data_IF_627562450350
#
_entry.id   IF_627562450350
#
_cell.length_a   1.000
_cell.length_b   1.000
_cell.length_c   1.000
_cell.angle_alpha   90.00
_cell.angle_beta   90.00
_cell.angle_gamma   90.00
#
_symmetry.space_group_name_H-M   'P 1'
#
loop_
_entity.id
_entity.type
_entity.pdbx_description
1 polymer ?
#
# COMPACT_ATOMS: atom_id res chain seq x y z
N UNK A 1 3.46 -12.85 -15.24
CA UNK A 1 2.97 -12.64 -14.37
C UNK A 1 3.86 -12.79 -13.23
N UNK A 2 5.43 -13.43 -12.94
CA UNK A 2 6.42 -13.22 -11.39
C UNK A 2 6.77 -11.19 -11.17
N UNK A 3 6.83 -10.79 -12.45
CA UNK A 3 7.02 -8.91 -11.79
C UNK A 3 5.66 -8.28 -11.42
N UNK A 4 4.49 -8.79 -11.98
CA UNK A 4 3.14 -9.04 -11.38
C UNK A 4 3.01 -9.44 -9.83
N UNK A 5 3.45 -10.65 -9.17
CA UNK A 5 3.90 -10.99 -8.31
C UNK A 5 4.60 -10.10 -7.02
N UNK A 6 5.56 -9.61 -8.26
CA UNK A 6 6.57 -8.94 -7.43
C UNK A 6 6.57 -7.57 -7.05
N UNK A 7 5.73 -6.64 -7.85
CA UNK A 7 5.20 -5.38 -6.94
C UNK A 7 4.27 -5.70 -6.14
N UNK A 8 3.23 -6.36 -6.63
CA UNK A 8 2.31 -6.74 -5.35
C UNK A 8 2.98 -6.64 -3.80
N UNK A 9 3.61 -7.64 -3.86
CA UNK A 9 4.08 -8.16 -2.65
C UNK A 9 5.30 -7.25 -2.11
N UNK A 10 5.95 -6.18 -2.71
CA UNK A 10 6.89 -5.12 -2.70
C UNK A 10 6.00 -4.09 -1.93
N UNK A 11 4.70 -3.41 -2.45
CA UNK A 11 3.87 -2.53 -2.06
C UNK A 11 3.25 -2.88 -0.87
N UNK A 12 2.83 -4.50 -0.94
CA UNK A 12 1.89 -4.87 0.64
C UNK A 12 3.17 -4.74 1.83
N UNK A 13 4.18 -5.24 1.58
CA UNK A 13 4.95 -5.30 2.26
C UNK A 13 5.94 -4.07 2.86
N UNK A 14 5.76 -3.13 2.01
CA UNK A 14 6.16 -1.39 2.56
C UNK A 14 5.32 -1.13 3.54
N UNK A 15 3.72 -1.55 3.25
CA UNK A 15 2.57 -1.40 3.73
C UNK A 15 2.41 -2.05 5.29
N UNK A 16 2.87 -2.97 5.24
CA UNK A 16 2.36 -3.92 6.37
C UNK A 16 4.12 -3.57 7.42
N UNK A 17 4.72 -3.17 6.50
CA UNK A 17 5.86 -2.61 7.19
C UNK A 17 6.21 -1.42 8.52
N UNK A 18 4.91 -0.01 7.57
CA UNK A 18 4.34 0.76 7.89
C UNK A 18 3.49 0.26 9.79
N UNK A 19 3.08 -0.42 9.35
CA UNK A 19 1.98 -0.66 10.71
C UNK A 19 2.69 -1.48 11.78
N UNK A 20 3.42 -2.21 11.43
CA UNK A 20 4.79 -3.18 12.06
C UNK A 20 5.79 -2.24 13.12
N UNK A 21 6.12 -1.40 12.25
CA UNK A 21 7.09 -0.34 12.88
C UNK A 21 6.54 0.64 13.48
N UNK A 22 5.10 0.87 13.45
CA UNK A 22 4.01 2.39 14.45
C UNK A 22 3.91 1.81 15.35
N UNK A 23 3.33 -0.29 15.29
CA UNK A 23 2.94 -0.74 16.75
C UNK A 23 3.98 -0.75 17.36
N UNK A 24 5.38 -1.03 17.55
CA UNK A 24 6.18 -1.55 17.84
C UNK A 24 6.87 0.19 18.76
N UNK A 25 6.60 0.85 17.68
CA UNK A 25 6.90 2.26 18.50
C UNK A 25 5.94 2.90 19.21
N UNK A 26 4.64 2.18 19.18
CA UNK A 26 3.71 2.84 20.19
C UNK A 26 3.96 1.67 21.39
N UNK A 27 4.25 1.04 21.35
CA UNK A 27 4.91 -0.18 22.96
C UNK A 27 3.62 -1.52 22.50
N UNK A 28 2.55 -1.34 21.20
CA UNK A 28 2.78 -2.56 20.97
C UNK A 28 3.01 -3.77 20.27
N UNK A 29 3.31 -4.89 21.71
CA UNK A 29 3.86 -6.39 20.58
C UNK A 29 3.20 -6.41 19.42
N UNK A 30 3.90 -7.04 18.51
CA UNK A 30 3.55 -7.82 16.84
C UNK A 30 3.61 -9.21 17.04
N UNK A 31 2.59 -10.29 17.33
CA UNK A 31 2.98 -11.65 17.68
C UNK A 31 3.06 -12.24 15.93
N UNK A 32 2.77 -11.99 14.68
CA UNK A 32 3.03 -12.06 13.37
C UNK A 32 3.15 -11.01 12.79
N UNK A 33 4.24 -11.43 11.66
CA UNK A 33 4.04 -10.72 10.22
C UNK A 33 4.03 -11.42 8.76
N UNK A 34 3.05 -11.28 8.42
CA UNK A 34 3.23 -12.41 6.89
C UNK A 34 3.07 -11.44 5.97
N UNK A 35 3.91 -12.41 4.82
CA UNK A 35 3.64 -11.85 3.76
C UNK A 35 2.87 -13.29 3.00
N UNK A 36 1.43 -12.50 2.29
CA UNK A 36 0.99 -13.60 2.13
C UNK A 36 -0.68 -14.34 2.99
N UNK A 37 -1.58 -15.01 2.07
CA UNK A 37 -2.44 -15.31 2.96
C UNK A 37 -1.95 -17.29 3.07
N UNK A 38 -2.91 -17.78 3.54
CA UNK A 38 -3.34 -19.10 3.70
C UNK A 38 -2.15 -19.94 4.70
N UNK A 39 -1.76 -21.06 4.14
CA UNK A 39 -0.43 -22.20 4.16
C UNK A 39 0.60 -21.45 4.33
N UNK A 40 1.33 -21.41 5.47
CA UNK A 40 2.63 -20.88 5.69
C UNK A 40 3.51 -21.82 5.08
N UNK A 41 4.63 -20.99 4.56
CA UNK A 41 5.67 -21.95 4.04
C UNK A 41 6.63 -21.71 4.48
N UNK A 42 7.05 -20.53 4.68
CA UNK A 42 8.13 -20.47 5.77
C UNK A 42 7.96 -19.66 6.96
N UNK A 43 8.66 -19.57 7.67
CA UNK A 43 8.50 -18.90 9.38
C UNK A 43 10.10 -18.93 10.06
N UNK A 44 10.14 -17.57 10.69
CA UNK A 44 11.23 -17.44 11.46
C UNK A 44 10.84 -16.58 12.58
N UNK A 45 11.35 -17.27 13.96
CA UNK A 45 10.96 -15.94 14.88
C UNK A 45 12.15 -14.65 15.33
N UNK A 46 11.79 -13.85 14.98
CA UNK A 46 12.57 -12.21 15.03
C UNK A 46 12.40 -11.33 16.07
N UNK A 47 13.03 -11.15 16.66
CA UNK A 47 12.48 -9.54 17.79
C UNK A 47 11.17 -9.70 17.97
N UNK A 48 10.92 -10.76 18.68
CA UNK A 48 9.64 -11.11 19.24
C UNK A 48 8.65 -11.56 18.23
N UNK A 49 8.53 -11.25 16.94
CA UNK A 49 7.40 -11.41 16.21
C UNK A 49 8.07 -12.60 15.16
N UNK A 50 6.97 -13.66 14.81
CA UNK A 50 6.70 -14.40 13.98
C UNK A 50 6.80 -14.20 12.41
N UNK A 51 8.11 -14.24 11.22
CA UNK A 51 7.74 -13.66 10.37
C UNK A 51 7.49 -14.44 9.88
N UNK A 52 6.46 -14.70 8.59
CA UNK A 52 5.45 -15.33 7.62
C UNK A 52 5.47 -15.41 6.44
N UNK A 53 6.01 -16.78 5.84
CA UNK A 53 5.98 -16.17 4.33
C UNK A 53 4.72 -17.33 3.52
N UNK A 54 3.26 -16.80 3.24
CA UNK A 54 2.56 -17.50 2.88
C UNK A 54 2.41 -17.75 1.21
N UNK A 55 1.38 -18.76 1.04
CA UNK A 55 0.80 -19.66 -0.52
C UNK A 55 0.84 -18.51 -1.23
N UNK A 56 -0.49 -18.02 -0.56
CA UNK A 56 -1.13 -16.80 -1.94
C UNK A 56 -0.72 -15.54 -1.32
N UNK A 57 0.49 -14.79 -2.45
CA UNK A 57 1.29 -13.85 -2.51
C UNK A 57 0.10 -12.29 -2.61
N UNK A 58 -1.21 -12.68 -2.18
CA UNK A 58 -2.13 -11.41 -2.61
C UNK A 58 -2.47 -10.97 -1.78
N UNK A 59 -1.54 -10.12 -0.29
CA UNK A 59 -1.90 -9.86 0.39
C UNK A 59 -0.63 -9.57 1.51
N UNK A 60 -0.97 -9.16 2.93
CA UNK A 60 -0.03 -9.26 3.96
C UNK A 60 -1.00 -9.03 5.25
N UNK A 61 -0.53 -9.21 6.46
CA UNK A 61 -1.18 -8.56 7.51
C UNK A 61 0.13 -8.52 8.48
N UNK A 62 -0.05 -8.20 9.53
CA UNK A 62 0.48 -7.98 10.85
C UNK A 62 -0.49 -8.41 12.04
N UNK A 63 -0.34 -9.07 13.17
CA UNK A 63 -0.60 -9.29 14.00
C UNK A 63 -0.81 -8.69 15.17
N UNK A 64 -0.79 -7.23 15.80
CA UNK A 64 -1.16 -6.92 16.98
C UNK A 64 -1.37 -7.61 17.78
N UNK A 65 -0.62 -7.84 19.08
CA UNK A 65 -0.90 -8.68 20.15
C UNK A 65 -2.26 -8.66 20.92
N UNK A 66 -3.26 -9.43 20.83
CA UNK A 66 -4.62 -9.30 21.21
C UNK A 66 -5.31 -8.83 21.21
N UNK A 67 -5.07 -8.24 19.61
CA UNK A 67 -6.36 -7.84 18.36
C UNK A 67 -7.53 -8.78 18.43
N UNK A 68 -7.16 -9.94 18.04
CA UNK A 68 -8.00 -11.05 18.27
C UNK A 68 -8.88 -11.20 19.96
N UNK A 69 -8.60 -11.29 20.23
CA UNK A 69 -9.18 -11.67 21.80
C UNK A 69 -9.35 -10.06 22.62
N UNK A 70 -10.47 -9.70 22.37
CA UNK A 70 -10.87 -8.42 23.17
C UNK A 70 -10.91 -8.73 24.45
N UNK A 71 -11.39 -9.72 25.41
CA UNK A 71 -12.24 -9.84 26.70
C UNK A 71 -10.88 -10.15 27.38
N UNK A 72 -9.98 -10.66 27.39
CA UNK A 72 -8.24 -10.91 27.66
C UNK A 72 -7.59 -9.73 27.92
N UNK A 73 -7.98 -8.57 26.92
CA UNK A 73 -6.94 -7.47 26.91
C UNK A 73 -6.48 -6.81 28.15
N UNK A 74 -7.39 -6.40 29.21
CA UNK A 74 -7.17 -5.58 29.70
C UNK A 74 -5.14 -5.36 31.28
N UNK A 75 -4.80 -6.93 30.77
CA UNK A 75 -4.30 -7.14 31.85
C UNK A 75 -2.48 -7.42 31.11
N UNK A 76 -2.29 -7.54 29.52
CA UNK A 76 -1.52 -7.03 28.79
C UNK A 76 -1.13 -6.14 28.40
N UNK A 77 -0.05 -5.15 28.98
CA UNK A 77 0.23 -3.48 28.40
C UNK A 77 0.46 -3.43 27.29
N UNK A 78 1.13 -4.23 26.39
CA UNK A 78 1.73 -4.39 25.11
C UNK A 78 0.43 -5.09 24.21
N UNK A 79 -0.56 -5.14 24.74
CA UNK A 79 -1.85 -5.39 23.84
C UNK A 79 -2.04 -4.34 23.04
N UNK A 80 -2.96 -4.49 21.78
CA UNK A 80 -3.33 -3.45 21.08
C UNK A 80 -4.49 -3.03 21.58
N UNK A 81 -5.35 -3.52 22.25
CA UNK A 81 -6.43 -2.93 23.15
C UNK A 81 -6.16 -2.04 24.29
N UNK A 82 -4.84 -2.42 24.80
CA UNK A 82 -4.88 -1.51 26.05
C UNK A 82 -4.15 -0.29 25.92
N UNK A 83 -3.69 -0.72 24.10
CA UNK A 83 -3.16 0.94 23.79
C UNK A 83 -4.09 1.93 23.61
N UNK A 84 -3.97 3.09 24.22
CA UNK A 84 -4.69 4.55 23.56
C UNK A 84 -5.21 4.81 22.40
N UNK A 85 -6.85 5.02 21.98
CA UNK A 85 -6.68 5.44 20.85
C UNK A 85 -6.03 6.17 19.76
N UNK A 86 -5.36 6.81 20.08
CA UNK A 86 -4.54 7.71 19.59
C UNK A 86 -3.54 7.01 18.78
N UNK A 87 -2.86 5.67 19.90
CA UNK A 87 -1.87 5.23 18.87
C UNK A 87 -2.04 3.99 18.32
N UNK A 88 -3.30 3.40 18.46
CA UNK A 88 -3.77 2.69 17.39
C UNK A 88 -3.80 3.09 15.89
N UNK A 89 -4.86 4.85 16.44
CA UNK A 89 -4.94 5.19 15.03
C UNK A 89 -3.60 5.80 14.29
N UNK A 90 -2.46 6.35 15.04
CA UNK A 90 -0.99 6.29 14.54
C UNK A 90 -0.94 4.64 13.90
N UNK A 91 -0.99 3.61 14.49
CA UNK A 91 -0.62 2.07 14.10
C UNK A 91 -1.05 1.82 12.40
N UNK A 92 -2.76 2.58 12.56
CA UNK A 92 -3.24 2.26 11.31
C UNK A 92 -3.10 3.30 10.32
N UNK A 93 -2.74 4.59 10.55
CA UNK A 93 -2.21 5.38 9.14
C UNK A 93 -1.27 5.42 8.98
N UNK A 94 -0.08 4.47 9.82
CA UNK A 94 1.07 4.15 9.27
C UNK A 94 1.19 3.23 7.77
N UNK A 95 0.88 2.67 7.64
CA UNK A 95 0.74 1.37 6.51
C UNK A 95 0.79 2.12 5.10
N UNK A 96 -0.44 3.03 4.95
CA UNK A 96 -0.95 3.95 4.02
C UNK A 96 -0.40 5.19 3.45
N UNK A 97 0.97 5.60 5.44
CA UNK A 97 2.07 6.50 4.96
C UNK A 97 2.86 6.18 4.19
N UNK A 98 3.59 4.76 4.43
CA UNK A 98 4.24 4.10 3.72
C UNK A 98 4.33 3.97 2.51
N UNK A 99 3.03 3.40 2.17
CA UNK A 99 2.90 3.79 0.82
C UNK A 99 2.97 5.07 -0.01
N UNK A 100 2.38 6.14 0.64
CA UNK A 100 2.60 7.31 0.12
C UNK A 100 4.43 7.88 -0.03
N UNK A 101 5.28 7.60 1.01
CA UNK A 101 6.13 7.48 1.19
C UNK A 101 7.25 6.53 0.15
N UNK A 102 6.99 5.84 -0.57
CA UNK A 102 7.22 4.65 -1.19
C UNK A 102 8.08 5.61 -2.74
N UNK A 103 7.19 6.46 -3.36
CA UNK A 103 8.12 7.22 -4.66
C UNK A 103 9.51 7.77 -4.55
N UNK A 104 9.81 8.17 -3.16
CA UNK A 104 11.31 9.07 -2.87
C UNK A 104 12.39 8.22 -2.81
N UNK A 105 12.47 7.04 -1.83
CA UNK A 105 13.23 6.55 -1.88
C UNK A 105 13.83 5.56 -3.20
N UNK A 106 12.26 4.94 -3.81
CA UNK A 106 11.93 4.10 -4.73
C UNK A 106 13.09 5.18 -6.39
N UNK A 107 12.31 6.52 -6.65
CA UNK A 107 12.84 6.79 -7.32
C UNK A 107 14.70 7.54 -6.87
N UNK A 108 15.17 7.65 -5.95
CA UNK A 108 16.58 7.61 -5.70
C UNK A 108 17.16 6.48 -6.01
N UNK A 109 16.86 5.41 -5.49
CA UNK A 109 17.80 4.26 -5.96
C UNK A 109 17.67 4.19 -7.52
N UNK A 110 16.33 4.40 -8.35
CA UNK A 110 16.61 4.37 -9.31
C UNK A 110 17.20 5.32 -9.90
N UNK A 111 17.62 6.51 -9.84
CA UNK A 111 18.41 7.65 -10.37
C UNK A 111 19.76 7.56 -10.27
N UNK A 112 20.15 7.15 -8.96
CA UNK A 112 21.45 6.76 -8.19
C UNK A 112 22.29 6.83 -9.29
N UNK A 113 23.12 6.85 -9.81
CA UNK A 113 23.93 6.50 -11.11
C UNK A 113 23.66 6.46 -12.14
N UNK A 114 22.69 6.58 -12.47
CA UNK A 114 22.18 6.46 -14.12
C UNK A 114 22.73 7.85 -14.62
N UNK A 115 22.64 7.42 -16.18
CA UNK A 115 23.62 8.63 -16.98
C UNK A 115 22.14 9.33 -17.32
N UNK A 116 22.84 10.84 -16.86
CA UNK A 116 22.11 11.91 -17.61
C UNK A 116 21.11 11.38 -18.82
N UNK A 117 19.71 11.72 -18.46
CA UNK A 117 18.77 11.99 -20.05
C UNK A 117 19.28 12.84 -20.93
N UNK A 118 18.91 12.97 -22.04
CA UNK A 118 19.06 14.13 -23.10
C UNK A 118 20.75 14.42 -23.36
N UNK A 119 21.57 13.88 -22.50
CA UNK A 119 22.77 14.47 -23.06
C UNK A 119 23.45 13.24 -23.98
N UNK A 120 24.28 14.27 -24.97
CA UNK A 120 24.28 13.89 -26.31
C UNK A 120 26.29 13.88 -25.69
N UNK A 121 26.65 12.42 -25.65
CA UNK A 121 27.82 12.07 -25.25
C UNK A 121 28.80 12.32 -26.39
N UNK A 122 29.89 12.48 -26.34
CA UNK A 122 31.30 12.85 -27.48
C UNK A 122 31.56 11.16 -27.51
N UNK A 123 31.83 11.18 -28.97
CA UNK A 123 32.30 9.64 -29.28
C UNK A 123 33.88 9.16 -28.02
N UNK A 124 33.45 7.89 -27.82
CA UNK A 124 34.63 7.81 -26.70
C UNK A 124 34.73 8.50 -25.30
N UNK A 125 34.24 9.43 -24.88
CA UNK A 125 33.61 9.86 -23.47
C UNK A 125 32.33 8.94 -22.68
N UNK A 126 32.66 9.28 -21.53
CA UNK A 126 31.62 7.81 -20.70
C UNK A 126 30.88 9.32 -20.18
N UNK A 127 29.32 8.73 -20.24
CA UNK A 127 28.06 10.00 -19.86
C UNK A 127 28.51 10.20 -18.40
N UNK A 128 28.09 11.48 -18.63
CA UNK A 128 28.32 12.01 -16.76
C UNK A 128 26.73 10.85 -16.15
N UNK A 129 27.21 11.00 -14.83
CA UNK A 129 26.06 10.22 -14.09
C UNK A 129 26.07 10.79 -13.00
N UNK A 130 23.91 10.39 -13.18
CA UNK A 130 23.29 11.54 -11.22
C UNK A 130 24.23 11.10 -10.40
N UNK A 131 24.91 12.04 -9.68
CA UNK A 131 25.51 12.06 -8.41
C UNK A 131 24.16 11.69 -7.06
N UNK A 132 24.30 11.41 -6.20
CA UNK A 132 23.89 10.92 -4.68
C UNK A 132 23.05 12.45 -4.22
N UNK A 133 23.42 13.92 -4.99
CA UNK A 133 22.83 14.55 -4.07
C UNK A 133 21.57 15.14 -5.33
N UNK A 134 22.00 15.29 -6.64
CA UNK A 134 20.95 15.09 -7.75
C UNK A 134 20.19 14.06 -7.27
N UNK A 135 20.29 13.20 -7.20
CA UNK A 135 19.36 11.80 -7.01
C UNK A 135 18.17 12.13 -5.99
N UNK A 136 18.84 12.28 -5.17
CA UNK A 136 17.85 12.80 -3.62
C UNK A 136 17.08 14.24 -4.12
N UNK A 137 17.90 15.19 -4.96
CA UNK A 137 16.50 16.52 -5.80
C UNK A 137 15.96 15.78 -5.98
N UNK A 138 16.34 15.41 -7.62
CA UNK A 138 15.11 14.39 -8.46
C UNK A 138 14.25 14.15 -8.21
N UNK A 139 14.68 13.07 -7.10
CA UNK A 139 13.34 12.28 -6.52
C UNK A 139 12.15 12.72 -5.68
N UNK A 140 12.83 13.75 -5.47
CA UNK A 140 11.84 14.67 -4.25
C UNK A 140 11.15 15.56 -5.51
N UNK A 141 11.45 16.10 -6.41
CA UNK A 141 10.70 16.83 -7.76
C UNK A 141 10.11 16.16 -8.39
N UNK A 142 10.28 14.71 -8.67
CA UNK A 142 9.42 13.93 -9.52
C UNK A 142 8.45 13.38 -8.84
N UNK A 143 8.45 12.92 -7.30
CA UNK A 143 7.63 12.71 -6.60
C UNK A 143 6.14 13.80 -6.45
N UNK A 144 7.28 14.57 -6.18
CA UNK A 144 5.81 15.87 -5.40
C UNK A 144 5.35 16.18 -6.74
N UNK A 145 5.98 16.16 -8.30
CA UNK A 145 5.03 16.35 -9.29
C UNK A 145 4.56 15.36 -10.07
N UNK A 146 4.47 14.28 -8.99
CA UNK A 146 3.52 12.88 -9.17
C UNK A 146 2.30 13.42 -8.53
N UNK A 147 2.69 13.35 -7.42
CA UNK A 147 1.11 13.86 -6.04
C UNK A 147 0.61 14.75 -6.93
N UNK A 148 1.30 15.91 -7.07
CA UNK A 148 0.48 16.78 -8.15
C UNK A 148 -0.23 16.64 -8.94
N UNK A 149 -0.31 15.46 -9.90
CA UNK A 149 -0.78 15.15 -11.15
C UNK A 149 -1.92 14.02 -10.66
N UNK A 150 -1.67 12.90 -9.29
CA UNK A 150 -2.96 12.73 -8.98
C UNK A 150 -3.85 13.24 -8.28
N UNK A 151 -3.36 14.69 -7.54
CA UNK A 151 -4.23 15.56 -6.95
C UNK A 151 -5.33 16.45 -7.84
N UNK A 152 -4.73 16.75 -9.28
CA UNK A 152 -5.81 17.27 -9.99
C UNK A 152 -6.84 16.16 -10.75
N UNK A 153 -5.95 15.05 -11.00
CA UNK A 153 -6.71 14.40 -11.41
C UNK A 153 -8.37 13.66 -10.81
N UNK A 154 -8.12 13.86 -9.45
CA UNK A 154 -9.30 13.31 -8.30
C UNK A 154 -10.00 14.44 -8.26
N UNK A 155 -9.28 16.17 -7.82
CA UNK A 155 -9.78 16.94 -7.66
C UNK A 155 -10.98 17.63 -8.92
N UNK A 156 -10.36 17.37 -10.23
CA UNK A 156 -10.55 18.32 -11.81
C UNK A 156 -12.47 17.16 -11.62
N UNK A 157 -13.29 17.60 -11.48
CA UNK A 157 -14.05 17.11 -12.17
C UNK A 157 -14.23 16.71 -13.74
N UNK A 158 -14.64 15.33 -13.90
CA UNK A 158 -14.83 14.76 -15.46
C UNK A 158 -16.10 15.49 -16.29
N UNK A 159 -16.00 15.56 -17.56
CA UNK A 159 -16.87 15.86 -17.62
C UNK A 159 -18.05 14.93 -17.80
N UNK A 160 -17.54 13.71 -18.19
CA UNK A 160 -18.67 12.10 -18.15
C UNK A 160 -18.81 11.70 -16.69
N UNK A 161 -19.49 11.16 -16.05
CA UNK A 161 -20.23 10.27 -15.55
C UNK A 161 -19.18 9.18 -15.75
N UNK A 162 -18.34 8.60 -14.33
CA UNK A 162 -17.82 7.04 -14.23
C UNK A 162 -18.77 6.18 -14.58
N UNK A 163 -17.88 5.51 -15.69
CA UNK A 163 -18.75 4.60 -15.95
C UNK A 163 -17.98 3.02 -15.00
N UNK A 164 -18.41 2.18 -15.44
CA UNK A 164 -18.21 0.48 -14.58
C UNK A 164 -17.09 0.18 -15.17
N UNK A 165 -16.94 0.85 -16.45
CA UNK A 165 -15.62 0.32 -16.80
C UNK A 165 -14.49 0.99 -16.57
N UNK A 166 -14.43 2.52 -16.02
CA UNK A 166 -13.62 2.73 -15.47
C UNK A 166 -12.93 2.63 -14.32
N UNK A 167 -13.66 1.16 -13.61
CA UNK A 167 -12.97 0.51 -12.27
C UNK A 167 -11.97 -0.45 -13.24
N UNK A 168 -10.63 -0.46 -12.71
CA UNK A 168 -9.68 -1.35 -12.95
C UNK A 168 -9.67 -2.31 -11.73
N UNK A 169 -9.85 -3.53 -12.17
CA UNK A 169 -9.86 -4.85 -11.82
C UNK A 169 -8.22 -5.83 -11.27
N UNK A 170 -8.30 -6.80 -11.10
CA UNK A 170 -6.91 -7.63 -10.86
C UNK A 170 -5.92 -7.92 -12.53
N UNK A 171 -7.67 -8.01 -13.40
CA UNK A 171 -7.02 -8.42 -14.51
C UNK A 171 -6.76 -7.10 -15.57
N UNK A 172 -6.84 -5.95 -15.28
CA UNK A 172 -6.39 -4.49 -15.90
C UNK A 172 -5.28 -4.41 -14.83
N UNK A 173 -4.90 -4.60 -14.03
CA UNK A 173 -3.47 -4.33 -12.95
C UNK A 173 -2.59 -5.18 -13.56
N UNK A 174 -2.59 -6.34 -13.80
CA UNK A 174 -1.80 -7.35 -14.40
C UNK A 174 -1.61 -6.77 -16.01
N UNK A 175 -2.37 -6.50 -16.69
CA UNK A 175 -2.02 -6.18 -18.23
C UNK A 175 -1.57 -4.61 -17.59
N UNK A 176 -1.67 -3.68 -17.60
CA UNK A 176 -0.93 -2.45 -16.54
C UNK A 176 0.57 -2.73 -16.81
N UNK A 177 1.09 -4.03 -15.59
CA UNK A 177 2.26 -4.34 -15.00
C UNK A 177 3.11 -5.05 -16.62
N UNK A 178 2.40 -5.38 -17.16
CA UNK A 178 2.75 -6.19 -18.04
C UNK A 178 3.00 -5.28 -19.29
N UNK A 179 2.39 -4.41 -20.05
CA UNK A 179 2.68 -3.20 -20.64
C UNK A 179 3.98 -2.44 -19.87
N UNK A 180 4.14 -2.04 -18.85
CA UNK A 180 5.15 -1.35 -18.36
C UNK A 180 6.36 -2.21 -18.33
N UNK A 181 6.49 -3.19 -18.04
CA UNK A 181 7.33 -4.15 -17.87
C UNK A 181 8.05 -4.46 -19.22
N UNK A 182 6.82 -4.72 -20.55
CA UNK A 182 7.07 -4.79 -21.64
C UNK A 182 7.51 -3.38 -22.43
N UNK A 183 7.24 -2.57 -22.00
CA UNK A 183 7.83 -0.97 -22.53
C UNK A 183 9.15 -0.83 -21.87
N UNK A 184 9.56 -1.12 -20.81
CA UNK A 184 10.68 -1.23 -20.35
C UNK A 184 12.16 -2.00 -20.94
N UNK A 185 11.68 -2.97 -21.10
CA UNK A 185 12.27 -3.88 -22.25
C UNK A 185 12.81 -3.41 -23.06
N UNK A 186 11.62 -2.88 -23.71
CA UNK A 186 12.03 -2.54 -25.41
C UNK A 186 12.71 -1.28 -25.57
N UNK A 187 12.27 -0.62 -24.45
CA UNK A 187 13.39 0.77 -24.64
C UNK A 187 14.30 0.87 -23.98
N UNK A 188 14.60 0.06 -23.26
CA UNK A 188 15.86 -0.35 -21.93
C UNK A 188 15.11 0.79 -20.72
N UNK A 189 13.93 1.28 -21.02
CA UNK A 189 14.08 2.60 -20.29
C UNK A 189 12.99 1.89 -19.06
N UNK A 190 13.54 1.53 -17.26
CA UNK A 190 12.91 1.08 -16.22
C UNK A 190 12.01 2.39 -15.89
N UNK A 191 11.95 3.03 -16.12
CA UNK A 191 11.29 4.37 -15.40
C UNK A 191 9.96 3.94 -15.52
N UNK A 192 9.31 3.19 -16.71
CA UNK A 192 7.95 2.96 -16.65
C UNK A 192 7.62 1.95 -15.95
N UNK A 193 8.28 0.99 -15.29
CA UNK A 193 7.74 0.32 -14.38
C UNK A 193 8.20 0.44 -12.99
N UNK A 194 9.27 1.82 -12.77
CA UNK A 194 9.31 2.33 -11.25
C UNK A 194 7.94 3.51 -11.48
N UNK A 195 7.29 4.33 -12.51
CA UNK A 195 5.97 4.90 -12.59
C UNK A 195 5.20 4.25 -11.98
N UNK A 196 5.22 3.13 -12.60
CA UNK A 196 3.62 2.10 -12.64
C UNK A 196 3.68 1.65 -10.98
N UNK A 197 4.73 1.34 -10.30
CA UNK A 197 5.21 1.12 -8.93
C UNK A 197 4.40 1.83 -7.92
N UNK A 198 5.14 3.17 -8.11
CA UNK A 198 4.33 4.11 -8.03
C UNK A 198 3.10 4.50 -7.51
N UNK A 199 2.42 4.61 -9.14
CA UNK A 199 0.77 4.63 -8.93
C UNK A 199 0.30 3.82 -8.04
N UNK A 200 0.69 2.40 -8.48
CA UNK A 200 0.06 1.64 -7.28
C UNK A 200 0.26 1.48 -6.24
N UNK A 201 1.57 1.88 -5.54
CA UNK A 201 2.07 2.42 -4.09
C UNK A 201 0.97 3.28 -3.42
N UNK A 202 0.33 4.74 -4.24
CA UNK A 202 -0.20 5.49 -3.77
C UNK A 202 -1.83 5.16 -3.75
N UNK A 203 -2.13 4.85 -4.99
CA UNK A 203 -3.23 4.32 -4.98
C UNK A 203 -3.97 3.53 -3.83
N UNK A 204 -3.01 2.40 -3.37
CA UNK A 204 -2.73 1.75 -2.66
C UNK A 204 -2.95 2.21 -1.16
N UNK A 205 -2.23 3.10 -1.00
CA UNK A 205 -2.37 4.10 0.51
C UNK A 205 -3.31 4.58 0.33
N UNK A 206 -4.02 5.43 -0.65
CA UNK A 206 -5.12 6.60 -0.99
C UNK A 206 -6.33 5.91 -0.31
N UNK A 207 -6.38 4.90 -0.75
CA UNK A 207 -7.90 4.10 -1.21
C UNK A 207 -7.70 3.13 0.63
N UNK A 208 -6.64 2.79 0.91
CA UNK A 208 -6.77 2.31 2.51
C UNK A 208 -7.29 3.24 3.51
N UNK A 209 -6.39 4.62 2.97
CA UNK A 209 -7.20 5.87 3.80
C UNK A 209 -8.55 6.20 3.95
N UNK A 210 -8.99 5.55 2.69
CA UNK A 210 -10.90 6.03 3.10
C UNK A 210 -11.47 5.73 3.80
N UNK A 211 -12.45 5.95 4.57
CA UNK A 211 -13.10 5.67 5.77
C UNK A 211 -14.07 4.27 6.24
N UNK A 212 -13.81 3.21 5.77
CA UNK A 212 -14.58 2.29 5.10
C UNK A 212 -13.85 1.50 6.40
N UNK A 213 -14.73 0.71 6.77
CA UNK A 213 -14.54 -0.67 8.14
C UNK A 213 -13.43 -1.65 7.37
N UNK A 214 -13.05 -2.14 8.06
CA UNK A 214 -11.47 -3.35 6.97
C UNK A 214 -10.78 -2.22 6.79
N UNK A 215 -10.61 -1.22 6.30
CA UNK A 215 -9.66 -0.81 6.21
C UNK A 215 -9.13 0.06 7.26
N UNK A 216 -7.93 0.36 6.55
CA UNK A 216 -7.27 1.38 7.78
C UNK A 216 -7.91 2.50 8.09
N UNK A 217 -8.44 3.25 7.26
CA UNK A 217 -9.03 4.86 7.58
C UNK A 217 -10.62 4.25 8.52
N UNK A 218 -10.88 2.80 8.82
CA UNK A 218 -11.80 3.25 9.12
C UNK A 218 -11.45 2.58 10.65
N UNK A 219 -9.98 1.98 11.13
CA UNK A 219 -9.16 1.77 11.88
C UNK A 219 -9.44 3.52 12.77
N UNK A 220 -8.84 4.12 11.85
CA UNK A 220 -8.21 5.61 12.18
C UNK A 220 -10.04 6.20 12.89
N UNK A 221 -11.37 5.89 11.54
CA UNK A 221 -12.17 6.88 12.02
C UNK A 221 -12.67 6.27 13.38
N UNK A 222 -12.96 4.69 13.65
CA UNK A 222 -13.18 3.95 15.17
C UNK A 222 -12.35 4.72 16.01
N UNK A 223 -11.13 4.86 16.06
CA UNK A 223 -10.20 5.44 17.50
C UNK A 223 -10.51 6.91 17.15
N UNK A 224 -10.53 7.51 16.37
CA UNK A 224 -11.24 9.17 16.32
C UNK A 224 -12.49 9.35 16.81
N UNK A 225 -13.25 8.38 17.09
CA UNK A 225 -14.65 8.64 17.49
C UNK A 225 -14.69 8.28 18.76
N UNK A 226 -13.75 7.09 19.29
CA UNK A 226 -13.42 7.09 20.79
C UNK A 226 -12.94 7.75 21.88
N UNK A 227 -11.74 8.90 20.86
CA UNK A 227 -11.00 9.70 21.23
C UNK A 227 -11.79 11.00 21.61
N UNK A 228 -12.88 11.05 20.87
CA UNK A 228 -13.66 12.48 20.91
C UNK A 228 -14.68 12.41 21.78
N UNK A 229 -15.31 10.95 21.65
CA UNK A 229 -16.40 10.50 22.99
C UNK A 229 -15.86 10.18 24.44
N UNK A 230 -14.91 9.65 24.03
CA UNK A 230 -14.19 9.29 25.33
C UNK A 230 -14.80 8.03 25.59
N UNK A 231 -15.71 7.10 24.63
CA UNK A 231 -16.58 6.02 24.71
C UNK A 231 -15.95 4.96 24.29
N UNK A 232 -15.51 3.70 24.50
CA UNK A 232 -14.80 2.62 23.36
C UNK A 232 -16.18 2.17 23.08
N UNK A 233 -15.71 1.77 21.29
CA UNK A 233 -16.85 1.39 20.90
C UNK A 233 -17.18 -0.28 21.40
N UNK A 234 -18.48 -0.94 21.56
CA UNK A 234 -18.48 -1.95 22.37
C UNK A 234 -18.32 -3.41 20.75
N UNK A 235 -17.60 -4.43 21.62
CA UNK A 235 -17.10 -5.28 20.47
C UNK A 235 -18.40 -5.58 18.92
N UNK A 236 -19.60 -5.46 19.42
CA UNK A 236 -20.76 -5.87 18.57
C UNK A 236 -20.70 -4.70 17.80
N UNK A 237 -20.35 -3.30 17.69
CA UNK A 237 -20.40 -2.52 17.31
C UNK A 237 -19.50 -2.72 16.53
N UNK A 238 -18.68 -2.98 16.38
CA UNK A 238 -17.02 -3.37 15.87
C UNK A 238 -17.05 -4.46 14.76
N UNK A 239 -17.59 -5.54 14.84
CA UNK A 239 -18.18 -6.46 14.42
C UNK A 239 -19.24 -6.08 13.42
N UNK A 240 -20.22 -5.22 13.12
CA UNK A 240 -21.25 -5.27 12.86
C UNK A 240 -20.95 -3.74 11.71
N UNK A 241 -19.85 -2.73 11.85
CA UNK A 241 -18.64 -2.13 11.04
C UNK A 241 -18.44 -2.59 10.34
N UNK A 242 -17.15 -4.15 10.43
CA UNK A 242 -16.53 -4.54 10.03
C UNK A 242 -16.82 -5.59 8.62
N UNK A 243 -18.37 -6.25 9.39
CA UNK A 243 -19.11 -6.63 8.08
C UNK A 243 -19.53 -6.10 7.21
N UNK A 244 -20.13 -4.43 7.34
CA UNK A 244 -20.71 -3.62 6.34
C UNK A 244 -19.80 -3.04 5.38
N UNK A 245 -17.97 -3.17 6.20
CA UNK A 245 -17.07 -2.97 5.49
C UNK A 245 -16.56 -3.53 4.83
N UNK A 246 -16.87 -5.00 5.05
CA UNK A 246 -16.83 -6.62 4.10
C UNK A 246 -17.54 -6.64 2.96
N UNK A 247 -18.22 -5.78 2.93
CA UNK A 247 -19.90 -6.10 2.02
C UNK A 247 -19.35 -5.11 0.76
N UNK A 248 -18.67 -3.90 1.57
CA UNK A 248 -18.37 -2.67 0.53
C UNK A 248 -17.54 -2.92 -0.20
N UNK A 249 -16.59 -3.72 0.22
CA UNK A 249 -15.34 -3.39 -0.47
C UNK A 249 -15.32 -4.96 -1.37
N UNK A 250 -16.48 -6.04 -0.69
CA UNK A 250 -16.69 -7.10 -1.53
C UNK A 250 -17.29 -6.83 -2.88
N UNK A 251 -18.13 -5.51 -2.69
CA UNK A 251 -19.14 -5.12 -4.02
C UNK A 251 -18.10 -4.51 -4.66
N UNK A 252 -17.64 -3.72 -4.10
CA UNK A 252 -16.41 -2.88 -5.20
C UNK A 252 -15.71 -4.21 -6.00
N UNK A 253 -14.98 -5.01 -5.14
CA UNK A 253 -14.38 -5.89 -5.71
C UNK A 253 -14.93 -7.11 -6.85
N UNK A 254 -16.23 -7.47 -6.61
CA UNK A 254 -17.11 -7.66 -8.05
C UNK A 254 -17.63 -6.94 -8.83
N UNK A 255 -17.50 -5.72 -8.61
CA UNK A 255 -17.75 -4.32 -9.57
C UNK A 255 -16.68 -4.66 -10.57
N UNK A 256 -15.18 -4.80 -9.96
CA UNK A 256 -14.27 -4.46 -10.55
C UNK A 256 -13.48 -6.04 -11.67
N UNK A 257 -14.20 -6.88 -10.86
CA UNK A 257 -14.28 -8.56 -11.90
C UNK A 257 -15.09 -8.34 -12.96
N UNK A 258 -16.35 -7.31 -12.49
CA UNK A 258 -17.23 -7.45 -14.06
C UNK A 258 -16.64 -6.53 -15.24
N UNK A 259 -16.46 -5.29 -14.69
CA UNK A 259 -15.55 -4.40 -15.56
C UNK A 259 -14.56 -5.30 -16.46
N UNK A 260 -13.56 -6.05 -15.67
CA UNK A 260 -12.61 -6.27 -16.49
C UNK A 260 -13.06 -7.57 -17.49
N UNK A 261 -14.02 -8.51 -16.95
CA UNK A 261 -14.99 -9.09 -18.03
C UNK A 261 -15.31 -8.35 -19.23
N UNK A 262 -16.28 -7.28 -18.98
CA UNK A 262 -16.78 -6.38 -20.55
C UNK A 262 -15.72 -5.75 -21.00
N UNK A 263 -14.71 -5.75 -20.62
CA UNK A 263 -13.20 -5.65 -21.13
C UNK A 263 -13.08 -6.21 -22.53
N UNK A 264 -12.52 -7.88 -21.58
CA UNK A 264 -12.18 -8.77 -22.59
C UNK A 264 -13.03 -9.43 -23.24
N UNK A 265 -14.53 -8.99 -23.04
CA UNK A 265 -15.18 -9.58 -23.99
C UNK A 265 -15.92 -8.45 -25.48
N UNK A 266 -15.41 -7.24 -25.00
CA UNK A 266 -15.36 -6.32 -25.60
C UNK A 266 -16.83 -5.41 -26.12
N UNK A 267 -17.65 -5.41 -24.80
CA UNK A 267 -19.07 -4.93 -24.17
C UNK A 267 -19.07 -3.62 -23.62
#
# INVERSE_FOLDING_TARGET
MLTFLGIIVLVIFVHEMGHYLAARAMGVAVDSFSIGFGKVLLKKKLWGTEWRVSLLPFGGYIMPRGEQDYNNQKEDPESFWAAAPWRRAVIAVMGPVFNLLLPWPLYFVFLVGQPYPDVVVPEGAKPARISVSEAAYYSHKISTNFYKKIWTAVSTPKPEPMSIRDVGGPVAVYQYTETARKRSVETGDWGFLVDWIVFFSINLGVINLLPIPVLDGGHIAMAGYETATRKKLSIIARHRLNYVGLFMVGGIFVLAILSDTFRLIGI
#
